data_IF_028493062827
#
_entry.id   IF_028493062827
#
_cell.length_a   1.000
_cell.length_b   1.000
_cell.length_c   1.000
_cell.angle_alpha   90.00
_cell.angle_beta   90.00
_cell.angle_gamma   90.00
#
_symmetry.space_group_name_H-M   'P 1'
#
loop_
_entity.id
_entity.type
_entity.pdbx_description
1 polymer ?
#
# COMPACT_ATOMS: atom_id res chain seq x y z
N UNK A 1 -7.96 13.85 15.05
CA UNK A 1 -8.52 14.12 13.83
C UNK A 1 -8.82 12.96 13.65
N UNK A 2 -7.61 12.29 13.46
CA UNK A 2 -8.26 10.58 13.25
C UNK A 2 -8.97 9.87 13.94
N UNK A 3 -8.69 9.96 15.49
CA UNK A 3 -9.59 9.00 16.50
C UNK A 3 -10.73 9.46 16.56
N UNK A 4 -10.77 11.20 16.36
CA UNK A 4 -12.63 11.64 16.41
C UNK A 4 -13.03 10.96 15.07
N UNK A 5 -12.53 10.93 13.89
CA UNK A 5 -12.96 10.34 12.96
C UNK A 5 -13.76 8.85 12.50
N UNK A 6 -12.65 8.13 13.57
CA UNK A 6 -12.92 7.11 13.33
C UNK A 6 -14.16 6.53 14.59
N UNK A 7 -14.23 7.25 15.34
CA UNK A 7 -15.28 6.93 16.56
C UNK A 7 -16.46 7.81 15.87
N UNK A 8 -16.72 8.94 15.52
CA UNK A 8 -17.93 9.82 14.57
C UNK A 8 -18.43 8.22 13.37
N UNK A 9 -17.27 7.69 12.90
CA UNK A 9 -17.78 6.36 11.73
C UNK A 9 -18.09 5.06 12.18
N UNK A 10 -18.08 4.89 13.59
CA UNK A 10 -17.90 3.45 13.71
C UNK A 10 -16.84 2.35 13.72
N UNK A 11 -15.69 3.16 13.23
CA UNK A 11 -14.22 2.33 12.57
C UNK A 11 -13.58 1.58 13.32
N UNK A 12 -13.06 0.55 12.54
CA UNK A 12 -12.05 -0.30 13.10
C UNK A 12 -11.04 0.27 12.74
N UNK A 13 -9.76 0.91 13.63
CA UNK A 13 -8.64 1.29 13.27
C UNK A 13 -7.56 0.31 13.41
N UNK A 14 -7.03 -0.63 12.84
CA UNK A 14 -5.51 -1.04 13.52
C UNK A 14 -4.51 -0.08 12.97
N UNK A 15 -3.20 -0.43 14.27
CA UNK A 15 -2.21 0.56 14.13
C UNK A 15 -0.98 -0.49 14.09
N UNK A 16 -0.27 -0.41 13.36
CA UNK A 16 1.04 -0.37 13.20
C UNK A 16 2.17 0.65 13.59
N UNK A 17 3.17 0.11 13.98
CA UNK A 17 4.12 1.43 14.43
C UNK A 17 5.50 0.62 13.53
N UNK A 18 6.33 1.54 12.87
CA UNK A 18 8.24 1.58 12.33
C UNK A 18 8.77 0.93 13.65
N UNK A 19 8.65 1.84 14.78
CA UNK A 19 9.02 1.02 15.69
C UNK A 19 9.40 -0.22 16.71
N UNK A 20 8.13 -1.01 16.12
CA UNK A 20 7.85 -2.14 16.44
C UNK A 20 8.50 -3.35 15.90
N UNK A 21 8.91 -2.50 14.33
CA UNK A 21 10.02 -3.21 13.01
C UNK A 21 11.17 -3.30 13.47
N UNK A 22 11.66 -1.74 13.62
CA UNK A 22 13.13 -1.89 14.76
C UNK A 22 13.28 -2.40 15.83
N UNK A 23 12.27 -2.49 16.81
CA UNK A 23 12.29 -3.40 17.98
C UNK A 23 12.08 -5.14 17.84
N UNK A 24 11.72 -5.28 17.03
CA UNK A 24 12.02 -7.03 16.26
C UNK A 24 13.28 -7.10 15.82
N UNK A 25 13.77 -5.86 15.03
CA UNK A 25 14.94 -6.23 14.56
C UNK A 25 15.15 -6.72 12.99
N UNK A 26 13.69 -6.41 12.42
CA UNK A 26 13.75 -6.24 10.94
C UNK A 26 13.89 -4.99 9.78
N UNK A 27 14.23 -4.03 10.62
CA UNK A 27 14.82 -2.79 9.81
C UNK A 27 15.55 -2.26 10.93
N UNK A 28 16.35 -1.34 10.44
CA UNK A 28 17.46 -0.66 11.18
C UNK A 28 17.26 1.01 10.65
N UNK A 29 17.53 1.35 11.23
CA UNK A 29 17.23 3.40 11.05
C UNK A 29 18.49 3.17 11.17
N UNK A 30 18.69 4.09 9.68
CA UNK A 30 19.62 4.68 9.24
C UNK A 30 20.46 5.90 10.14
N UNK A 31 21.52 5.67 10.55
CA UNK A 31 22.36 7.25 10.94
C UNK A 31 22.92 8.22 10.15
N UNK A 32 22.54 9.42 10.29
CA UNK A 32 22.94 10.57 9.26
C UNK A 32 22.05 11.65 8.82
N UNK A 33 22.60 12.98 8.06
CA UNK A 33 22.22 14.23 8.69
C UNK A 33 20.70 13.76 7.53
N UNK A 34 20.49 13.15 7.13
CA UNK A 34 19.71 12.81 6.01
C UNK A 34 18.40 11.88 5.94
N UNK A 35 19.28 11.34 7.47
CA UNK A 35 17.92 9.74 7.81
C UNK A 35 16.67 9.88 7.92
N UNK A 36 16.48 9.00 7.01
CA UNK A 36 14.16 9.20 6.86
C UNK A 36 14.01 7.69 7.34
N UNK A 37 12.90 7.91 7.75
CA UNK A 37 12.19 6.70 7.74
C UNK A 37 11.03 5.93 7.12
N UNK A 38 10.80 6.82 6.26
CA UNK A 38 10.02 6.75 4.60
C UNK A 38 9.86 5.17 4.18
N UNK A 39 11.41 4.62 4.19
CA UNK A 39 11.76 3.51 3.56
C UNK A 39 11.34 2.19 4.74
N UNK A 40 11.26 2.78 5.93
CA UNK A 40 11.43 1.85 7.10
C UNK A 40 9.77 1.22 6.68
N UNK A 41 8.24 2.57 6.33
CA UNK A 41 7.49 2.00 6.34
C UNK A 41 7.00 0.93 5.97
N UNK A 42 7.48 1.05 4.24
CA UNK A 42 7.61 -0.41 3.59
C UNK A 42 7.12 -2.00 4.21
N UNK A 43 8.41 -2.10 4.98
CA UNK A 43 8.37 -3.00 5.99
C UNK A 43 7.54 -3.67 6.50
N UNK A 44 7.02 -2.03 7.84
CA UNK A 44 6.22 -2.74 8.64
C UNK A 44 4.02 -2.63 7.86
N UNK A 45 4.64 -2.25 6.79
CA UNK A 45 3.10 -2.39 5.76
C UNK A 45 3.05 -3.26 5.31
N UNK A 46 4.46 -4.20 5.14
CA UNK A 46 3.82 -5.77 4.53
C UNK A 46 3.91 -6.13 5.99
N UNK A 47 4.68 -6.45 7.09
CA UNK A 47 4.73 -7.58 8.05
C UNK A 47 2.55 -6.95 8.16
N UNK A 48 2.69 -5.95 8.43
CA UNK A 48 0.62 -5.79 8.59
C UNK A 48 -0.12 -6.60 8.20
N UNK A 49 0.25 -6.64 6.75
CA UNK A 49 -0.51 -7.50 5.69
C UNK A 49 -0.44 -8.68 5.86
N UNK A 50 0.29 -9.21 5.91
CA UNK A 50 0.93 -10.62 6.10
C UNK A 50 -0.16 -11.01 7.59
N UNK A 51 0.10 -10.20 8.46
CA UNK A 51 -0.66 -10.49 9.95
C UNK A 51 -1.96 -10.85 9.92
N UNK A 52 -2.61 -9.75 9.00
CA UNK A 52 -4.18 -9.41 8.81
C UNK A 52 -4.57 -10.37 7.39
N UNK A 53 -3.53 -11.28 7.00
CA UNK A 53 -3.84 -11.38 5.82
C UNK A 53 -4.97 -11.14 4.67
N UNK A 54 -4.68 -9.93 4.10
CA UNK A 54 -5.09 -8.71 3.68
C UNK A 54 -5.09 -9.17 2.47
N UNK A 55 -5.92 -9.45 1.60
CA UNK A 55 -6.11 -9.86 0.08
C UNK A 55 -6.02 -8.67 -0.60
N UNK A 56 -6.67 -7.54 -0.38
CA UNK A 56 -6.73 -6.02 -1.16
C UNK A 56 -6.47 -4.98 0.09
N UNK A 57 -5.62 -3.93 -0.93
CA UNK A 57 -5.38 -3.10 0.26
C UNK A 57 -6.05 -1.63 -0.67
N UNK A 58 -6.31 -1.04 -0.50
CA UNK A 58 -6.93 0.18 -1.18
C UNK A 58 -5.90 1.34 -1.16
N UNK A 59 -5.15 2.36 -1.40
CA UNK A 59 -4.24 3.19 -1.80
C UNK A 59 -5.31 4.83 -2.20
N UNK A 60 -4.40 5.74 -1.73
CA UNK A 60 -4.85 7.12 -2.04
C UNK A 60 -3.94 7.51 -2.73
N UNK A 61 -3.26 6.77 -3.50
CA UNK A 61 -2.17 7.65 -4.53
C UNK A 61 -3.04 7.57 -5.82
N UNK A 62 -2.54 8.89 -6.26
CA UNK A 62 -3.32 9.50 -7.80
C UNK A 62 -2.14 9.76 -8.79
N UNK A 63 -2.05 9.43 -9.81
CA UNK A 63 -1.62 10.34 -10.79
C UNK A 63 -0.55 11.17 -11.41
N UNK A 64 -1.84 12.52 -10.38
CA UNK A 64 -1.35 13.55 -10.58
C UNK A 64 -0.42 14.11 -9.71
N UNK A 65 0.27 13.66 -8.49
CA UNK A 65 0.41 13.58 -7.41
C UNK A 65 2.40 13.36 -7.98
N UNK A 66 3.02 12.62 -9.24
CA UNK A 66 4.32 12.14 -9.26
C UNK A 66 4.45 11.79 -10.80
N UNK A 67 5.04 12.34 -11.30
CA UNK A 67 5.36 11.69 -13.03
C UNK A 67 5.65 10.28 -12.80
N UNK A 68 6.14 9.67 -12.19
CA UNK A 68 6.23 7.84 -12.49
C UNK A 68 5.32 7.59 -11.99
N UNK A 69 3.69 8.14 -11.67
CA UNK A 69 2.51 7.57 -11.28
C UNK A 69 1.75 7.28 -12.67
N UNK A 70 2.37 8.11 -13.78
CA UNK A 70 1.43 8.16 -15.45
C UNK A 70 0.97 7.23 -15.98
N UNK A 71 2.30 5.89 -15.61
CA UNK A 71 1.67 4.67 -15.96
C UNK A 71 1.10 3.62 -15.14
N UNK A 72 1.16 3.92 -13.85
CA UNK A 72 0.24 3.31 -12.73
C UNK A 72 -1.35 2.69 -13.07
N UNK A 73 -1.39 1.45 -12.96
CA UNK A 73 -2.57 0.54 -12.68
C UNK A 73 -3.81 1.28 -11.56
N UNK A 74 -5.13 0.67 -11.70
CA UNK A 74 -5.95 1.21 -10.54
C UNK A 74 -5.83 -0.55 -10.08
N UNK A 75 -5.53 -1.05 -10.36
CA UNK A 75 -5.14 -2.75 -10.09
C UNK A 75 -3.92 -2.85 -9.91
N UNK A 76 -3.01 -3.32 -9.12
CA UNK A 76 -1.69 -3.42 -8.97
C UNK A 76 -1.34 -4.60 -8.28
N UNK A 77 -1.10 -5.98 -8.70
CA UNK A 77 -1.09 -7.22 -8.29
C UNK A 77 0.28 -7.46 -7.65
N UNK A 78 0.14 -8.33 -6.69
CA UNK A 78 1.26 -8.07 -5.41
C UNK A 78 1.46 -10.04 -6.11
N UNK A 79 2.36 -10.37 -5.25
CA UNK A 79 2.96 -12.03 -5.19
C UNK A 79 2.79 -12.00 -3.67
N UNK A 80 2.80 -12.99 -3.68
CA UNK A 80 3.28 -13.89 -1.62
C UNK A 80 4.04 -12.90 -0.92
N UNK A 81 5.57 -12.62 -1.66
CA UNK A 81 6.19 -11.49 -1.27
C UNK A 81 6.35 -9.88 -0.88
N UNK A 82 4.95 -9.61 -1.47
CA UNK A 82 4.61 -8.35 -1.93
C UNK A 82 5.55 -7.27 -3.08
N UNK A 83 6.05 -8.33 -3.86
CA UNK A 83 6.57 -7.61 -4.89
C UNK A 83 5.57 -7.39 -6.23
N UNK A 84 6.45 -6.54 -7.41
CA UNK A 84 5.46 -6.57 -8.05
C UNK A 84 6.12 -6.99 -9.85
N UNK A 85 5.28 -7.70 -10.36
CA UNK A 85 5.82 -7.84 -11.56
C UNK A 85 4.78 -7.79 -12.56
N UNK A 86 5.04 -6.94 -13.65
CA UNK A 86 4.87 -6.13 -14.72
C UNK A 86 4.26 -7.72 -15.84
N UNK A 87 4.45 -8.66 -16.02
CA UNK A 87 3.94 -9.88 -16.29
C UNK A 87 2.08 -10.67 -15.84
N UNK A 88 2.30 -10.40 -14.93
CA UNK A 88 1.28 -10.15 -13.43
C UNK A 88 0.12 -9.33 -13.45
N UNK A 89 0.45 -8.47 -14.29
CA UNK A 89 -0.17 -6.80 -14.57
C UNK A 89 -1.31 -7.05 -15.37
N UNK A 90 -2.45 -7.15 -15.42
CA UNK A 90 -3.55 -7.46 -16.43
C UNK A 90 -4.09 -5.64 -17.24
N UNK A 91 -4.15 -6.42 -18.24
CA UNK A 91 -5.04 -5.11 -18.93
C UNK A 91 -6.32 -4.72 -18.27
N UNK A 92 -6.15 -3.30 -17.80
CA UNK A 92 -7.43 -2.69 -17.85
C UNK A 92 -8.02 -2.12 -18.96
N UNK A 93 -9.32 -2.55 -19.51
CA UNK A 93 -9.91 -2.69 -20.67
C UNK A 93 -11.04 -1.13 -20.25
N UNK A 94 -11.33 -0.65 -20.68
CA UNK A 94 -12.50 0.80 -20.49
C UNK A 94 -12.61 0.34 -18.43
N UNK A 95 -13.62 0.76 -18.67
CA UNK A 95 -14.02 0.34 -16.82
C UNK A 95 -13.92 -1.09 -16.10
N UNK A 96 -13.50 -2.18 -17.09
CA UNK A 96 -13.35 -3.45 -16.56
C UNK A 96 -11.97 -3.34 -15.96
N UNK A 97 -12.51 -4.08 -14.71
CA UNK A 97 -11.33 -4.14 -13.67
C UNK A 97 -10.86 -5.76 -13.52
N UNK A 98 -9.86 -6.56 -13.52
CA UNK A 98 -9.91 -7.83 -13.18
C UNK A 98 -8.69 -7.89 -11.77
N UNK A 99 -9.59 -7.87 -10.63
CA UNK A 99 -9.00 -8.43 -9.31
C UNK A 99 -8.62 -9.55 -9.15
N UNK A 100 -9.10 -10.64 -9.91
CA UNK A 100 -8.61 -12.32 -9.38
C UNK A 100 -7.26 -12.00 -9.03
N UNK A 101 -6.73 -13.54 -7.69
CA UNK A 101 -5.68 -12.93 -7.30
C UNK A 101 -5.51 -14.76 -6.87
N UNK A 102 -3.84 -15.57 -6.74
CA UNK A 102 -4.40 -16.59 -6.24
C UNK A 102 -3.79 -16.29 -4.44
N UNK A 103 -4.93 -17.43 -3.98
CA UNK A 103 -3.96 -17.78 -2.40
C UNK A 103 -2.74 -16.94 -2.57
N UNK A 104 -2.31 -16.42 -0.96
CA UNK A 104 -1.06 -15.70 -1.29
C UNK A 104 -0.61 -14.29 -1.79
N UNK A 105 -1.49 -13.97 -3.05
CA UNK A 105 -1.22 -12.98 -3.91
C UNK A 105 -1.95 -12.04 -2.63
N UNK A 106 -1.72 -10.53 -2.81
CA UNK A 106 -2.33 -9.17 -2.27
C UNK A 106 -2.31 -8.37 -3.81
N UNK A 107 -3.74 -7.47 -3.54
CA UNK A 107 -3.98 -6.26 -4.76
C UNK A 107 -3.77 -5.19 -4.16
N UNK A 108 -3.23 -3.98 -4.52
CA UNK A 108 -3.09 -2.50 -4.33
C UNK A 108 -4.31 -2.50 -5.40
N UNK A 109 -5.14 -1.54 -4.84
CA UNK A 109 -6.20 -0.76 -5.35
C UNK A 109 -6.05 0.56 -5.31
N UNK A 110 -6.31 1.72 -6.32
CA UNK A 110 -6.35 3.06 -6.15
C UNK A 110 -7.41 3.87 -6.94
N UNK A 111 -8.44 3.76 -6.26
CA UNK A 111 -9.78 4.07 -6.42
C UNK A 111 -9.43 5.35 -7.68
N UNK A 112 -9.03 6.25 -6.53
CA UNK A 112 -8.85 8.07 -7.15
C UNK A 112 -7.59 7.84 -7.91
N UNK A 113 -6.81 7.08 -8.67
CA UNK A 113 -6.11 7.16 -9.32
C UNK A 113 -6.09 8.52 -10.54
N UNK A 114 -7.60 8.72 -11.14
CA UNK A 114 -8.15 9.68 -11.64
C UNK A 114 -8.08 11.15 -11.45
N UNK A 115 -8.13 11.20 -10.28
CA UNK A 115 -8.30 12.31 -9.43
C UNK A 115 -7.35 13.10 -9.25
N UNK A 116 -7.69 14.52 -9.64
CA UNK A 116 -6.83 15.89 -9.58
C UNK A 116 -7.03 16.72 -8.28
N UNK A 117 -5.89 17.18 -7.93
CA UNK A 117 -5.72 18.14 -6.36
C UNK A 117 -6.59 19.66 -7.12
N UNK A 118 -6.58 19.66 -8.63
CA UNK A 118 -7.44 20.91 -8.92
C UNK A 118 -9.08 20.69 -9.52
#
# INVERSE_FOLDING_TARGET
FRDRLVEELGLELIVRNVQDSIDQGKVKEESGRYASRNMLQTTTLLDAIEEFKFDACIGGARRDEEKARAKERIFSVRDDFGQWDEKNQRPELFDMLNGEIELGQNVRVFPISNWTEL
#
